data_IF_178566614056
#
_entry.id   IF_178566614056
#
_cell.length_a   1.000
_cell.length_b   1.000
_cell.length_c   1.000
_cell.angle_alpha   90.00
_cell.angle_beta   90.00
_cell.angle_gamma   90.00
#
_symmetry.space_group_name_H-M   'P 1'
#
loop_
_entity.id
_entity.type
_entity.pdbx_description
1 polymer ?
#
# COMPACT_ATOMS: atom_id res chain seq x y z
N UNK A 1 14.88 2.35 -5.37
CA UNK A 1 14.59 2.72 -3.84
C UNK A 1 13.21 3.02 -3.61
N UNK A 2 12.70 1.78 -2.75
CA UNK A 2 11.58 1.93 -2.52
C UNK A 2 10.54 3.19 -2.61
N UNK A 3 9.54 3.35 -3.27
CA UNK A 3 8.39 4.34 -3.39
C UNK A 3 7.26 4.52 -2.13
N UNK A 4 7.71 2.74 -1.37
CA UNK A 4 6.50 2.36 -0.84
C UNK A 4 5.92 3.29 0.53
N UNK A 5 5.19 4.51 0.17
CA UNK A 5 4.68 5.41 1.34
C UNK A 5 3.95 4.59 2.51
N UNK A 6 3.45 3.50 2.54
CA UNK A 6 3.07 2.47 3.45
C UNK A 6 3.51 1.09 3.47
N UNK A 7 4.01 1.02 5.23
CA UNK A 7 4.52 -0.23 5.50
C UNK A 7 3.74 -0.41 6.13
N UNK A 8 3.23 -2.19 6.59
CA UNK A 8 2.14 -3.15 6.43
C UNK A 8 3.38 -3.56 7.86
N UNK A 9 2.76 -4.00 9.15
CA UNK A 9 3.33 -4.57 10.50
C UNK A 9 2.79 -5.25 10.48
N UNK A 10 3.70 -6.71 11.30
CA UNK A 10 3.42 -7.79 11.75
C UNK A 10 2.48 -9.02 10.86
N UNK A 11 2.89 -8.73 9.44
CA UNK A 11 2.38 -9.63 8.36
C UNK A 11 2.76 -9.69 7.28
N UNK A 12 3.46 -10.82 6.90
CA UNK A 12 4.15 -11.36 5.38
C UNK A 12 3.07 -10.48 4.54
N UNK A 13 4.13 -9.33 3.68
CA UNK A 13 3.85 -8.74 2.39
C UNK A 13 4.85 -8.46 1.39
N UNK A 14 4.27 -8.75 0.37
CA UNK A 14 4.63 -8.42 -0.82
C UNK A 14 4.71 -6.59 -1.27
N UNK A 15 5.76 -5.95 -1.73
CA UNK A 15 5.52 -4.84 -2.58
C UNK A 15 5.99 -5.04 -3.70
N UNK A 16 4.41 -4.42 -4.64
CA UNK A 16 4.86 -4.33 -6.08
C UNK A 16 4.74 -3.07 -6.34
N UNK A 17 5.04 -2.98 -7.91
CA UNK A 17 4.58 -1.45 -8.91
C UNK A 17 4.02 -2.28 -10.26
N UNK A 18 2.54 -1.77 -10.28
CA UNK A 18 2.23 -1.63 -11.44
C UNK A 18 2.29 -0.56 -12.43
N UNK A 19 1.90 -0.64 -13.68
CA UNK A 19 1.86 -0.25 -14.85
C UNK A 19 0.45 0.43 -14.81
N UNK A 20 -0.01 1.71 -14.69
CA UNK A 20 -1.44 1.88 -14.82
C UNK A 20 -1.99 1.93 -16.23
N UNK A 21 -2.77 1.43 -16.58
CA UNK A 21 -3.44 0.94 -17.87
C UNK A 21 -3.42 2.94 -18.77
N UNK A 22 -3.27 2.54 -19.57
CA UNK A 22 -3.09 3.79 -20.97
C UNK A 22 -1.96 4.93 -20.11
N UNK A 23 -0.86 4.31 -19.39
CA UNK A 23 -0.02 5.47 -18.83
C UNK A 23 0.99 4.96 -18.44
N UNK A 24 2.17 6.05 -18.37
CA UNK A 24 3.93 5.75 -18.21
C UNK A 24 4.11 5.88 -16.84
N UNK A 25 2.78 5.70 -15.76
CA UNK A 25 2.94 5.62 -14.49
C UNK A 25 2.94 4.21 -13.74
N UNK A 26 3.39 4.30 -12.65
CA UNK A 26 3.83 3.03 -11.86
C UNK A 26 2.75 3.54 -11.06
N UNK A 27 2.06 2.42 -10.30
CA UNK A 27 1.34 2.81 -9.37
C UNK A 27 1.60 0.98 -8.15
N UNK A 28 2.51 1.33 -6.73
CA UNK A 28 2.34 0.87 -6.01
C UNK A 28 0.95 0.36 -5.23
N UNK A 29 1.87 -1.24 -5.47
CA UNK A 29 0.58 -2.19 -4.36
C UNK A 29 1.06 -2.37 -3.34
N UNK A 30 0.28 -3.43 -2.83
CA UNK A 30 0.83 -3.77 -1.49
C UNK A 30 -0.16 -5.17 -1.16
N UNK A 31 0.74 -6.64 -1.45
CA UNK A 31 -0.41 -8.11 -1.34
C UNK A 31 -0.14 -8.05 0.07
N UNK A 32 -1.08 -8.36 1.19
CA UNK A 32 -1.01 -9.01 2.27
C UNK A 32 -1.85 -10.67 2.23
N UNK A 33 -1.08 -11.65 2.74
CA UNK A 33 -1.61 -12.85 2.78
C UNK A 33 -2.40 -12.89 3.25
N UNK A 34 -3.69 -13.11 3.15
CA UNK A 34 -4.72 -13.31 4.26
C UNK A 34 -4.36 -15.07 4.84
N UNK A 35 -4.30 -15.12 5.89
CA UNK A 35 -4.45 -16.65 7.03
C UNK A 35 -6.07 -16.55 7.78
N UNK A 36 -7.03 -17.51 7.10
CA UNK A 36 -8.49 -17.63 7.99
C UNK A 36 -8.53 -18.01 9.49
N UNK A 37 -6.63 -18.62 9.49
CA UNK A 37 -6.43 -19.53 10.71
C UNK A 37 -5.76 -18.75 12.03
N UNK A 38 -5.02 -17.80 11.33
CA UNK A 38 -4.65 -16.40 12.07
C UNK A 38 -5.64 -15.49 12.70
N UNK A 39 -5.30 -15.27 13.90
CA UNK A 39 -6.41 -14.78 14.49
C UNK A 39 -5.58 -13.24 14.22
N UNK A 40 -5.32 -12.90 12.79
CA UNK A 40 -4.81 -11.17 12.63
C UNK A 40 -6.12 -10.52 12.40
N UNK A 41 -6.75 -10.23 13.45
CA UNK A 41 -7.85 -9.21 13.22
C UNK A 41 -7.63 -8.20 12.62
N UNK A 42 -6.36 -7.65 12.87
CA UNK A 42 -6.25 -6.11 12.38
C UNK A 42 -4.90 -6.37 11.62
N UNK A 43 -5.21 -5.26 10.75
CA UNK A 43 -3.76 -4.79 9.81
C UNK A 43 -3.32 -3.01 10.18
N UNK A 44 -1.74 -3.56 10.75
CA UNK A 44 -1.31 -2.06 11.31
C UNK A 44 -0.33 -1.53 9.80
N UNK A 45 -1.13 -0.17 9.29
CA UNK A 45 -0.16 0.64 8.36
C UNK A 45 0.27 1.71 9.02
N UNK A 46 1.52 1.84 8.41
CA UNK A 46 2.49 2.67 8.63
C UNK A 46 2.72 4.16 7.66
N UNK A 47 2.55 4.88 7.32
CA UNK A 47 2.88 6.28 6.18
C UNK A 47 3.95 6.67 6.82
N UNK A 48 4.93 6.62 5.37
CA UNK A 48 6.37 7.20 5.87
C UNK A 48 6.25 8.33 5.32
N UNK A 49 5.23 9.22 4.85
CA UNK A 49 5.16 10.96 4.21
C UNK A 49 4.05 11.62 5.06
N UNK A 50 4.35 12.98 5.80
CA UNK A 50 3.13 13.32 6.02
C UNK A 50 2.55 14.37 4.84
N UNK A 51 0.87 14.29 4.51
CA UNK A 51 0.16 14.94 3.92
C UNK A 51 1.18 16.43 3.22
N UNK A 52 1.66 16.92 3.67
CA UNK A 52 2.28 18.15 3.40
C UNK A 52 3.88 17.66 3.04
N UNK A 53 4.47 16.77 2.67
CA UNK A 53 5.47 16.62 1.94
C UNK A 53 5.95 17.22 1.13
N UNK A 54 6.44 18.44 0.87
CA UNK A 54 6.47 18.91 -1.03
C UNK A 54 7.20 17.99 -1.96
N UNK A 55 7.35 18.32 -2.99
CA UNK A 55 7.38 17.11 -3.98
C UNK A 55 6.69 15.60 -4.01
N UNK A 56 5.66 15.12 -3.11
CA UNK A 56 5.57 13.76 -2.88
C UNK A 56 3.50 14.19 -3.02
N UNK A 57 2.59 14.24 -1.85
CA UNK A 57 1.38 14.23 -2.14
C UNK A 57 0.87 15.67 -2.09
N UNK A 58 1.69 16.33 -1.30
CA UNK A 58 1.49 18.10 -1.40
C UNK A 58 0.43 18.37 -1.07
N UNK A 59 -0.36 17.72 0.12
CA UNK A 59 -1.45 18.52 0.61
C UNK A 59 -2.93 17.64 0.30
N UNK A 60 -2.98 16.89 -1.24
CA UNK A 60 -3.42 16.32 -1.92
C UNK A 60 -4.25 15.57 -0.99
N UNK A 61 -5.82 15.10 -0.85
CA UNK A 61 -5.93 13.69 -0.70
C UNK A 61 -5.82 12.68 -0.93
N UNK A 62 -5.84 11.85 -0.58
CA UNK A 62 -5.46 10.30 -0.58
C UNK A 62 -6.66 9.42 -0.29
N UNK A 63 -6.71 8.32 -1.43
CA UNK A 63 -7.58 7.08 -0.85
C UNK A 63 -6.93 5.84 -0.64
N UNK A 64 -6.71 5.01 0.07
CA UNK A 64 -6.53 3.38 0.44
C UNK A 64 -7.93 2.72 -0.13
N UNK A 65 -7.58 2.17 -0.91
CA UNK A 65 -8.40 0.79 -1.55
C UNK A 65 -7.85 -0.49 -0.75
N UNK A 66 -8.91 -1.24 -0.37
CA UNK A 66 -9.05 -2.85 -0.22
C UNK A 66 -9.64 -3.11 -0.76
N UNK A 67 -9.10 -4.64 -1.38
CA UNK A 67 -9.58 -5.50 -2.24
C UNK A 67 -9.28 -6.93 -1.37
N UNK A 68 -10.38 -7.47 -0.93
CA UNK A 68 -10.31 -8.80 -0.90
C UNK A 68 -10.11 -9.65 -2.63
N UNK A 69 -9.30 -10.32 -2.84
CA UNK A 69 -8.84 -11.33 -3.70
C UNK A 69 -8.77 -12.86 -3.92
N UNK A 70 -9.21 -13.33 -4.74
CA UNK A 70 -9.10 -14.78 -4.74
C UNK A 70 -7.77 -14.86 -5.44
N UNK A 71 -6.73 -16.04 -4.36
CA UNK A 71 -5.05 -16.32 -4.56
C UNK A 71 -4.78 -17.63 -6.33
#
# INVERSE_FOLDING_TARGET
>A
MDHHLILVDNVKVSYLTEKVENSDKLRPFIIVYYDSLAYVSCLSLRFRCYSSCAGGIHRRPVVLCFSLENG
#
